data_IF_626297098138
#
_entry.id   IF_626297098138
#
_cell.length_a   1.000
_cell.length_b   1.000
_cell.length_c   1.000
_cell.angle_alpha   90.00
_cell.angle_beta   90.00
_cell.angle_gamma   90.00
#
_symmetry.space_group_name_H-M   'P 1'
#
loop_
_entity.id
_entity.type
_entity.pdbx_description
1 polymer ?
#
# COMPACT_ATOMS: atom_id res chain seq x y z
N UNK A 1 -15.21 -26.55 0.47
CA UNK A 1 -14.78 -24.88 -0.05
C UNK A 1 -15.54 -24.70 -1.72
N UNK A 2 -16.10 -23.49 -2.05
CA UNK A 2 -16.91 -23.42 -3.38
C UNK A 2 -15.83 -22.63 -3.58
N UNK A 3 -15.02 -22.94 -5.13
CA UNK A 3 -14.22 -22.08 -5.86
C UNK A 3 -15.31 -20.62 -6.18
N UNK A 4 -14.79 -19.61 -5.89
CA UNK A 4 -15.98 -18.21 -6.50
C UNK A 4 -15.09 -18.34 -8.04
N UNK A 5 -15.43 -19.41 -8.87
CA UNK A 5 -15.49 -18.96 -10.35
C UNK A 5 -16.07 -17.88 -10.49
N UNK A 6 -15.98 -16.49 -10.51
CA UNK A 6 -16.40 -15.19 -10.86
C UNK A 6 -16.46 -13.88 -10.08
N UNK A 7 -15.58 -13.88 -9.18
CA UNK A 7 -15.27 -12.58 -7.96
C UNK A 7 -13.84 -12.02 -8.60
N UNK A 8 -13.96 -11.32 -9.04
CA UNK A 8 -12.56 -10.49 -9.15
C UNK A 8 -12.20 -9.70 -8.18
N UNK A 9 -11.14 -9.95 -7.08
CA UNK A 9 -11.15 -9.00 -6.13
C UNK A 9 -10.41 -7.61 -6.77
N UNK A 10 -10.45 -6.41 -6.99
CA UNK A 10 -9.87 -5.48 -6.88
C UNK A 10 -9.99 -4.25 -5.82
N UNK A 11 -8.92 -4.53 -4.93
CA UNK A 11 -8.74 -3.28 -3.95
C UNK A 11 -8.64 -1.81 -4.49
N UNK A 12 -9.43 -0.98 -4.31
CA UNK A 12 -9.37 0.37 -4.84
C UNK A 12 -9.28 1.10 -3.50
N UNK A 13 -8.10 1.80 -2.72
CA UNK A 13 -8.12 2.70 -1.60
C UNK A 13 -8.02 3.93 -2.19
N UNK A 14 -9.33 4.61 -1.30
CA UNK A 14 -9.49 6.31 -1.30
C UNK A 14 -8.35 6.50 0.27
N UNK A 15 -7.48 7.89 -0.55
CA UNK A 15 -6.74 8.72 0.48
C UNK A 15 -6.87 10.02 0.38
N UNK A 16 -7.15 10.83 1.61
CA UNK A 16 -7.44 12.50 1.54
C UNK A 16 -5.96 12.64 2.37
N UNK A 17 -5.10 13.66 1.66
CA UNK A 17 -4.12 14.13 2.17
C UNK A 17 -4.58 16.03 2.77
N UNK A 18 -4.34 16.37 2.93
CA UNK A 18 -4.70 17.68 3.54
C UNK A 18 -3.14 18.31 3.22
N UNK A 19 -3.16 19.21 1.93
CA UNK A 19 -2.04 20.29 1.80
C UNK A 19 -2.20 21.59 2.81
N UNK A 20 -1.39 21.97 3.74
CA UNK A 20 -1.61 23.16 4.52
C UNK A 20 -0.45 24.11 3.44
N UNK A 21 0.49 23.90 2.67
CA UNK A 21 1.84 24.66 1.90
C UNK A 21 1.53 25.74 1.71
N UNK A 22 2.08 26.66 1.52
CA UNK A 22 1.76 27.66 0.75
C UNK A 22 1.95 28.29 -0.06
N UNK A 23 0.41 28.77 -0.90
CA UNK A 23 0.45 28.84 -2.52
C UNK A 23 0.13 27.60 -3.11
N UNK A 24 -0.56 26.37 -2.27
CA UNK A 24 -0.59 25.66 -3.12
C UNK A 24 0.54 24.43 -3.60
N UNK A 25 1.82 25.07 -2.91
CA UNK A 25 2.88 24.06 -2.65
C UNK A 25 2.76 22.90 -2.02
N UNK A 26 3.21 21.73 -2.16
CA UNK A 26 3.14 21.09 -0.75
C UNK A 26 3.89 21.08 0.12
N UNK A 27 3.40 21.37 1.40
CA UNK A 27 3.95 21.46 2.56
C UNK A 27 4.79 20.17 3.07
N UNK A 28 5.20 20.71 3.64
CA UNK A 28 6.53 19.10 4.59
C UNK A 28 5.62 18.04 5.51
N UNK A 29 4.28 18.45 5.53
CA UNK A 29 3.37 17.60 6.10
C UNK A 29 2.32 16.64 5.42
N UNK A 30 2.50 17.30 4.06
CA UNK A 30 1.92 16.48 2.78
C UNK A 30 2.34 15.56 2.11
N UNK A 31 4.00 16.52 2.08
CA UNK A 31 5.21 14.95 1.52
C UNK A 31 5.55 13.98 2.48
N UNK A 32 5.33 14.17 4.21
CA UNK A 32 5.61 12.83 4.91
C UNK A 32 4.24 12.36 4.53
N UNK A 33 3.20 13.01 4.69
CA UNK A 33 2.15 11.87 4.69
C UNK A 33 1.91 11.15 3.20
N UNK A 34 2.19 11.37 1.69
CA UNK A 34 2.68 11.02 1.05
C UNK A 34 4.09 9.70 1.09
N UNK A 35 4.84 9.98 1.65
CA UNK A 35 5.92 9.05 2.33
C UNK A 35 5.69 7.98 2.93
N UNK A 36 4.81 8.10 3.88
CA UNK A 36 4.44 7.24 5.24
C UNK A 36 3.25 6.38 4.21
N UNK A 37 2.57 6.81 3.72
CA UNK A 37 1.56 5.94 2.35
C UNK A 37 2.11 5.33 1.56
N UNK A 38 3.35 5.55 0.64
CA UNK A 38 4.04 4.76 0.40
C UNK A 38 5.01 3.94 0.71
N UNK A 39 5.62 4.12 1.91
CA UNK A 39 6.15 3.15 3.04
C UNK A 39 5.03 2.10 3.33
N UNK A 40 3.83 2.46 4.02
CA UNK A 40 2.94 1.18 4.18
C UNK A 40 2.57 0.44 2.99
N UNK A 41 2.20 1.46 1.79
CA UNK A 41 1.86 0.16 0.57
C UNK A 41 2.67 -0.74 0.70
N UNK A 42 4.14 -0.29 0.27
CA UNK A 42 5.22 -1.53 -0.02
C UNK A 42 5.14 -2.36 1.53
N UNK A 43 5.03 -2.11 2.35
CA UNK A 43 4.88 -3.16 3.49
C UNK A 43 3.64 -3.63 3.34
N UNK A 44 2.55 -2.73 2.80
CA UNK A 44 1.10 -4.14 3.06
C UNK A 44 1.61 -5.04 2.03
N UNK A 45 2.43 -4.98 1.19
CA UNK A 45 2.67 -5.98 0.07
C UNK A 45 2.97 -7.05 0.30
N UNK A 46 4.75 -6.45 1.06
CA UNK A 46 5.46 -7.43 1.59
C UNK A 46 4.64 -8.53 3.05
N UNK A 47 3.80 -7.74 3.65
CA UNK A 47 3.28 -8.48 4.61
C UNK A 47 1.90 -9.67 4.11
N UNK A 48 1.24 -9.03 3.11
CA UNK A 48 0.53 -9.85 2.46
C UNK A 48 0.76 -10.93 1.34
N UNK A 49 2.22 -11.09 1.35
CA UNK A 49 2.82 -11.69 0.81
C UNK A 49 3.07 -13.00 1.62
N UNK A 50 3.61 -12.40 2.90
CA UNK A 50 3.81 -13.84 4.01
C UNK A 50 2.78 -13.76 4.74
N UNK A 51 1.87 -13.21 4.71
CA UNK A 51 0.45 -13.97 5.31
C UNK A 51 -0.18 -14.97 4.56
N UNK A 52 0.04 -14.74 2.86
CA UNK A 52 -1.34 -15.79 2.19
C UNK A 52 0.19 -16.86 2.07
N UNK A 53 1.32 -17.18 2.60
CA UNK A 53 2.13 -18.72 2.58
C UNK A 53 3.51 -18.16 1.38
N UNK A 54 3.54 -16.62 1.08
CA UNK A 54 4.51 -16.19 0.01
C UNK A 54 5.95 -16.09 0.87
N UNK A 55 6.32 -17.52 1.14
CA UNK A 55 7.93 -17.36 1.35
C UNK A 55 8.94 -16.46 -0.25
N UNK A 56 9.20 -15.59 0.04
CA UNK A 56 9.94 -14.70 -0.37
C UNK A 56 10.49 -15.75 -1.44
N UNK A 57 10.60 -15.89 -2.39
CA UNK A 57 11.44 -16.99 -3.15
C UNK A 57 12.82 -16.14 -3.48
N UNK A 58 14.04 -16.44 -2.77
CA UNK A 58 14.93 -15.36 -2.81
C UNK A 58 15.62 -15.68 -1.64
N UNK A 59 16.42 -16.62 -1.21
CA UNK A 59 17.30 -16.64 -0.67
C UNK A 59 17.51 -17.60 0.47
N UNK A 60 17.23 -18.93 0.53
CA UNK A 60 17.56 -19.53 1.53
C UNK A 60 18.81 -20.79 0.72
N UNK A 61 19.70 -20.43 1.27
CA UNK A 61 21.06 -21.79 1.28
C UNK A 61 21.77 -20.92 2.01
#
# INVERSE_FOLDING_TARGET
MRRAEGINFNQNNHVVIQNDGTNGLPGPQMMKAVYDMARKGARDEIQTQMRDGGLFSGGGR
#
